data_IF_751306482765
#
_entry.id   IF_751306482765
#
_cell.length_a   1.000
_cell.length_b   1.000
_cell.length_c   1.000
_cell.angle_alpha   90.00
_cell.angle_beta   90.00
_cell.angle_gamma   90.00
#
_symmetry.space_group_name_H-M   'P 1'
#
loop_
_entity.id
_entity.type
_entity.pdbx_description
1 polymer ?
#
# COMPACT_ATOMS: atom_id res chain seq x y z
N UNK A 1 -31.32 47.19 -2.60
CA UNK A 1 -31.60 45.69 -2.16
C UNK A 1 -30.49 45.14 -2.72
N UNK A 2 -29.35 45.02 -2.15
CA UNK A 2 -28.16 44.79 -2.44
C UNK A 2 -27.53 43.77 -1.72
N UNK A 3 -27.68 43.81 -0.04
CA UNK A 3 -27.10 42.77 0.96
C UNK A 3 -27.59 41.35 1.12
N UNK A 4 -28.62 40.83 0.75
CA UNK A 4 -29.00 39.29 0.90
C UNK A 4 -28.57 38.04 -0.04
N UNK A 5 -27.84 38.36 -1.13
CA UNK A 5 -27.44 38.05 -2.21
C UNK A 5 -26.12 37.13 -1.82
N UNK A 6 -25.03 37.80 -1.28
CA UNK A 6 -23.89 37.77 -1.09
C UNK A 6 -23.59 36.28 -0.03
N UNK A 7 -24.61 35.97 1.38
CA UNK A 7 -24.22 35.24 2.34
C UNK A 7 -24.74 33.53 1.48
N UNK A 8 -25.54 33.45 0.83
CA UNK A 8 -26.17 32.54 -0.05
C UNK A 8 -25.14 31.75 -0.93
N UNK A 9 -24.84 32.63 -1.62
CA UNK A 9 -23.15 32.65 -2.10
C UNK A 9 -21.85 32.24 -1.82
N UNK A 10 -21.59 32.82 -0.78
CA UNK A 10 -20.55 32.46 0.11
C UNK A 10 -20.61 30.76 1.10
N UNK A 11 -21.86 30.64 1.17
CA UNK A 11 -21.96 29.06 1.80
C UNK A 11 -21.85 28.52 0.68
N UNK A 12 -22.85 28.43 -0.92
CA UNK A 12 -22.63 27.75 -1.57
C UNK A 12 -20.91 27.97 -2.39
N UNK A 13 -19.86 28.55 -2.35
CA UNK A 13 -18.70 28.83 -2.45
C UNK A 13 -17.86 28.16 -1.56
N UNK A 14 -18.01 28.26 0.30
CA UNK A 14 -17.39 27.32 0.67
C UNK A 14 -17.81 25.78 1.01
N UNK A 15 -19.07 25.75 0.70
CA UNK A 15 -19.60 24.18 -0.17
C UNK A 15 -19.02 23.98 -1.05
N UNK A 16 -18.61 24.84 -2.24
CA UNK A 16 -17.39 24.50 -3.12
C UNK A 16 -16.15 24.06 -3.10
N UNK A 17 -15.87 24.76 -2.12
CA UNK A 17 -14.17 24.82 -1.73
C UNK A 17 -14.18 23.77 -1.02
N UNK A 18 -14.89 23.26 0.08
CA UNK A 18 -14.67 22.30 0.71
C UNK A 18 -15.28 20.75 0.18
N UNK A 19 -16.14 21.03 -1.37
CA UNK A 19 -16.17 19.91 -1.81
C UNK A 19 -15.08 19.81 -3.11
N UNK A 20 -14.28 20.82 -3.26
CA UNK A 20 -12.91 20.70 -4.09
C UNK A 20 -12.08 20.38 -3.16
N UNK A 21 -11.68 20.72 -1.89
CA UNK A 21 -11.10 20.34 -1.17
C UNK A 21 -10.73 18.63 -0.53
N UNK A 22 -12.52 18.30 -0.54
CA UNK A 22 -12.42 16.97 -0.16
C UNK A 22 -12.27 15.79 -1.43
N UNK A 23 -12.28 16.55 -2.50
CA UNK A 23 -11.71 16.06 -4.09
C UNK A 23 -10.39 15.96 -3.85
N UNK A 24 -9.90 16.54 -3.86
CA UNK A 24 -8.40 16.92 -3.21
C UNK A 24 -7.60 16.09 -2.67
N UNK A 25 -8.00 15.95 -1.79
CA UNK A 25 -7.90 15.72 -0.36
C UNK A 25 -8.24 13.45 -0.14
N UNK A 26 -9.49 13.30 -1.55
CA UNK A 26 -9.83 11.95 -2.03
C UNK A 26 -8.64 11.71 -3.13
N UNK A 27 -7.97 12.72 -3.97
CA UNK A 27 -7.29 12.54 -5.22
C UNK A 27 -5.70 12.40 -5.03
N UNK A 28 -5.18 13.23 -3.45
CA UNK A 28 -4.15 12.77 -2.92
C UNK A 28 -4.21 11.76 -2.00
N UNK A 29 -5.75 10.82 -1.96
CA UNK A 29 -5.76 9.98 -1.10
C UNK A 29 -6.03 8.65 -1.92
N UNK A 30 -6.23 8.87 -3.24
CA UNK A 30 -6.71 7.97 -4.32
C UNK A 30 -5.22 7.68 -4.79
N UNK A 31 -4.99 6.51 -3.97
CA UNK A 31 -3.53 6.22 -3.83
C UNK A 31 -2.67 6.22 -5.12
N UNK A 32 -1.35 7.35 -4.60
CA UNK A 32 -0.30 6.92 -5.16
C UNK A 32 -0.02 5.34 -4.74
N UNK A 33 0.17 4.48 -6.03
CA UNK A 33 -0.41 3.06 -5.41
C UNK A 33 1.07 2.49 -3.85
N UNK A 34 0.93 1.98 -3.42
CA UNK A 34 1.85 1.44 -2.62
C UNK A 34 2.84 0.71 -3.50
N UNK A 35 3.13 0.62 -4.39
CA UNK A 35 3.84 0.05 -5.50
C UNK A 35 5.84 0.85 -5.36
N UNK A 36 6.60 0.40 -5.67
CA UNK A 36 7.93 0.43 -6.07
C UNK A 36 7.98 0.45 -7.57
N UNK A 37 8.07 2.00 -8.00
CA UNK A 37 7.84 2.29 -9.27
C UNK A 37 9.51 2.13 -9.98
N UNK A 38 9.59 1.51 -11.04
CA UNK A 38 10.95 1.21 -11.41
C UNK A 38 10.52 1.81 -13.28
N UNK A 39 11.14 3.30 -13.41
CA UNK A 39 10.96 3.97 -14.41
C UNK A 39 12.67 4.49 -14.64
N UNK A 40 12.36 4.88 -15.84
CA UNK A 40 13.15 5.55 -16.77
C UNK A 40 13.26 6.83 -17.95
N UNK A 41 13.60 7.41 -17.79
CA UNK A 41 13.10 9.24 -18.44
C UNK A 41 13.16 8.61 -20.17
N UNK A 42 14.00 7.86 -20.27
CA UNK A 42 14.39 7.39 -21.69
C UNK A 42 13.22 6.91 -22.09
N UNK A 43 12.34 6.96 -23.23
CA UNK A 43 11.82 6.49 -24.25
C UNK A 43 12.11 5.34 -24.99
N UNK A 44 13.49 5.72 -25.85
CA UNK A 44 14.24 5.10 -26.58
C UNK A 44 14.73 4.12 -25.65
N UNK A 45 14.98 3.92 -24.55
CA UNK A 45 15.81 2.86 -23.57
C UNK A 45 14.75 1.51 -23.62
N UNK A 46 13.50 2.29 -23.09
CA UNK A 46 12.50 0.82 -23.23
C UNK A 46 12.60 0.24 -24.59
N UNK A 47 12.31 1.39 -25.30
CA UNK A 47 11.99 0.67 -26.75
C UNK A 47 13.46 -0.45 -27.33
N UNK A 48 14.46 0.10 -27.02
CA UNK A 48 15.78 -1.14 -27.52
C UNK A 48 15.69 -1.95 -26.80
N UNK A 49 15.32 -1.77 -25.96
CA UNK A 49 15.26 -3.29 -24.55
C UNK A 49 14.15 -4.19 -25.27
N UNK A 50 13.14 -3.51 -25.48
CA UNK A 50 11.35 -4.31 -25.96
C UNK A 50 11.98 -4.87 -27.57
N UNK A 51 12.60 -4.61 -28.35
CA UNK A 51 12.51 -5.44 -29.39
C UNK A 51 13.54 -5.86 -29.19
N UNK A 52 14.92 -6.44 -28.22
CA UNK A 52 15.33 -7.15 -27.86
C UNK A 52 14.42 -8.58 -27.09
N UNK A 53 14.20 -9.13 -27.37
CA UNK A 53 12.75 -10.23 -26.91
C UNK A 53 13.45 -10.94 -25.47
N UNK A 54 14.78 -11.61 -25.80
CA UNK A 54 15.48 -12.59 -25.01
C UNK A 54 15.60 -11.53 -23.54
N UNK A 55 16.46 -10.46 -23.75
CA UNK A 55 16.75 -9.28 -22.78
C UNK A 55 15.87 -9.10 -21.85
N UNK A 56 14.37 -8.81 -22.64
CA UNK A 56 13.33 -8.51 -21.95
C UNK A 56 12.80 -9.41 -20.92
N UNK A 57 12.58 -10.48 -21.54
CA UNK A 57 12.53 -11.93 -20.72
C UNK A 57 13.64 -12.20 -19.33
N UNK A 58 14.41 -11.63 -19.81
CA UNK A 58 15.65 -12.24 -18.73
C UNK A 58 15.31 -11.23 -17.59
N UNK A 59 15.34 -9.99 -18.16
CA UNK A 59 15.12 -8.49 -16.92
C UNK A 59 13.64 -9.21 -16.44
N UNK A 60 12.50 -9.19 -17.04
CA UNK A 60 11.36 -9.56 -16.10
C UNK A 60 11.65 -10.83 -15.29
N UNK A 61 12.20 -11.97 -15.76
CA UNK A 61 12.47 -13.24 -14.71
C UNK A 61 13.45 -12.58 -13.67
N UNK A 62 14.24 -12.05 -13.65
CA UNK A 62 15.00 -11.65 -12.57
C UNK A 62 14.43 -10.49 -12.15
N UNK A 63 13.74 -9.65 -12.03
CA UNK A 63 12.32 -8.60 -10.80
C UNK A 63 11.60 -9.74 -10.80
N UNK A 64 11.20 -10.76 -11.34
CA UNK A 64 10.45 -11.84 -10.84
C UNK A 64 10.41 -12.63 -9.49
N UNK A 65 12.24 -13.18 -9.90
CA UNK A 65 12.42 -13.69 -9.08
C UNK A 65 12.98 -13.17 -7.64
N UNK A 66 13.20 -12.17 -7.76
CA UNK A 66 13.78 -10.86 -6.62
C UNK A 66 12.14 -10.58 -5.74
N UNK A 67 10.94 -10.40 -6.28
CA UNK A 67 9.84 -10.56 -5.96
C UNK A 67 9.11 -11.83 -5.44
N UNK A 68 9.76 -12.47 -6.13
CA UNK A 68 8.87 -13.95 -5.18
C UNK A 68 10.22 -14.37 -3.88
N UNK A 69 11.69 -13.90 -3.95
CA UNK A 69 12.00 -14.49 -2.96
C UNK A 69 12.13 -13.23 -1.45
N UNK A 70 11.84 -12.09 -2.21
CA UNK A 70 10.93 -11.56 -0.79
C UNK A 70 9.80 -11.67 -0.08
N UNK A 71 8.40 -12.20 -1.22
CA UNK A 71 7.38 -12.24 -0.67
C UNK A 71 7.71 -14.04 0.18
N UNK A 72 8.58 -14.55 -0.30
CA UNK A 72 8.86 -15.98 0.56
C UNK A 72 9.37 -15.29 1.98
N UNK A 73 9.98 -13.92 2.21
CA UNK A 73 10.75 -13.86 3.49
C UNK A 73 9.60 -13.12 4.23
N UNK A 74 8.74 -12.16 3.66
CA UNK A 74 7.65 -11.58 4.55
C UNK A 74 6.51 -12.65 4.60
N UNK A 75 6.38 -14.02 3.89
CA UNK A 75 5.46 -14.78 4.48
C UNK A 75 6.11 -15.43 5.86
N UNK A 76 7.54 -15.53 5.74
CA UNK A 76 8.01 -16.31 7.36
C UNK A 76 7.95 -15.51 7.69
N UNK A 77 8.17 -14.23 7.82
CA UNK A 77 8.57 -13.64 9.17
C UNK A 77 6.52 -13.32 9.36
N UNK A 78 5.96 -12.71 9.24
CA UNK A 78 4.23 -12.62 9.49
C UNK A 78 3.91 -14.19 9.93
N UNK A 79 4.09 -15.49 9.52
CA UNK A 79 3.73 -16.15 9.59
C UNK A 79 3.23 -17.17 11.53
N UNK A 80 3.90 -16.80 12.37
CA UNK A 80 4.21 -16.68 13.45
C UNK A 80 3.34 -15.77 14.28
N UNK A 81 3.09 -14.57 13.77
CA UNK A 81 1.56 -13.73 14.31
C UNK A 81 0.39 -13.71 13.52
N UNK A 82 0.13 -14.18 12.12
CA UNK A 82 -1.01 -14.11 11.45
C UNK A 82 -0.50 -15.49 10.34
N UNK A 83 -0.87 -16.23 10.29
CA UNK A 83 -0.91 -17.28 9.41
C UNK A 83 -1.93 -16.69 8.33
N UNK A 84 -2.87 -16.05 8.48
CA UNK A 84 -3.77 -15.78 7.31
C UNK A 84 -2.97 -14.49 6.59
N UNK A 85 -2.00 -13.86 7.34
CA UNK A 85 -1.84 -12.91 6.43
C UNK A 85 -0.31 -13.52 5.44
N UNK A 86 0.40 -14.51 6.10
CA UNK A 86 1.15 -15.15 5.39
C UNK A 86 0.58 -15.93 3.77
N UNK A 87 -0.43 -16.81 4.03
CA UNK A 87 -1.18 -17.70 2.76
C UNK A 87 -1.84 -16.53 1.99
N UNK A 88 -2.28 -15.11 2.22
CA UNK A 88 -3.01 -14.32 1.29
C UNK A 88 -2.18 -13.19 0.59
N UNK A 89 -0.76 -13.23 1.35
CA UNK A 89 0.37 -12.43 0.59
C UNK A 89 0.51 -12.59 -0.62
N UNK A 90 0.72 -11.80 -1.50
CA UNK A 90 0.48 -12.26 -3.46
C UNK A 90 1.35 -10.73 -3.46
N UNK A 91 2.73 -11.58 -4.09
CA UNK A 91 3.50 -10.10 -5.06
C UNK A 91 2.47 -9.82 -6.17
N UNK A 92 2.54 -8.22 -6.25
CA UNK A 92 2.10 -8.02 -7.75
C UNK A 92 3.22 -6.94 -8.12
N UNK A 93 3.28 -7.59 -9.92
CA UNK A 93 3.84 -6.88 -10.96
C UNK A 93 2.77 -6.79 -11.76
N UNK A 94 3.24 -4.92 -12.42
CA UNK A 94 2.45 -4.64 -13.26
C UNK A 94 3.49 -4.52 -14.77
N UNK A 95 3.28 -4.64 -15.91
CA UNK A 95 3.81 -4.08 -17.30
C UNK A 95 3.62 -2.62 -17.33
N UNK A 96 4.83 -2.09 -18.06
CA UNK A 96 3.87 -1.02 -19.35
C UNK A 96 3.51 -1.62 -20.58
N UNK A 97 3.47 -0.78 -21.34
CA UNK A 97 3.09 -1.02 -23.22
C UNK A 97 3.96 -1.85 -23.88
N UNK A 98 5.14 -2.20 -23.07
CA UNK A 98 6.19 -2.44 -24.07
C UNK A 98 6.68 -3.74 -23.53
N UNK A 99 5.53 -4.40 -22.40
CA UNK A 99 5.85 -5.51 -21.65
C UNK A 99 7.13 -5.68 -20.41
N UNK A 100 7.52 -4.86 -20.13
CA UNK A 100 8.56 -4.72 -19.09
C UNK A 100 7.98 -4.05 -17.79
N UNK A 101 8.29 -4.67 -17.01
CA UNK A 101 7.67 -4.87 -15.25
C UNK A 101 8.25 -3.78 -15.22
N UNK A 102 7.43 -2.46 -14.39
CA UNK A 102 7.89 -1.26 -13.87
C UNK A 102 6.90 -0.88 -13.00
N UNK A 103 6.45 -1.47 -12.42
CA UNK A 103 5.60 -1.39 -10.76
C UNK A 103 5.77 -2.75 -10.39
N UNK A 104 5.77 -2.88 -8.62
CA UNK A 104 6.18 -3.45 -7.71
C UNK A 104 5.34 -3.57 -6.42
N UNK A 105 4.27 -4.29 -6.29
CA UNK A 105 4.18 -4.33 -5.00
C UNK A 105 3.37 -5.31 -4.21
N UNK A 106 2.97 -5.55 -2.73
CA UNK A 106 2.48 -6.72 -2.27
C UNK A 106 1.20 -6.38 -2.00
N UNK A 107 0.12 -7.45 -2.18
CA UNK A 107 -1.24 -7.75 -2.00
C UNK A 107 -1.22 -8.42 -0.64
N UNK A 108 -2.19 -7.81 0.31
CA UNK A 108 -2.10 -8.83 1.94
C UNK A 108 -3.45 -8.32 3.21
N UNK A 109 -3.36 -8.86 3.67
CA UNK A 109 -5.24 -8.40 4.29
C UNK A 109 -4.66 -7.69 5.39
N UNK A 110 -5.80 -6.45 5.02
CA UNK A 110 -5.27 -4.99 5.86
C UNK A 110 -5.25 -5.27 7.39
N UNK A 111 -5.30 -6.86 8.18
CA UNK A 111 -4.78 -7.13 9.84
C UNK A 111 -3.58 -6.72 9.53
N UNK A 112 -2.64 -7.47 8.62
CA UNK A 112 -1.76 -7.42 8.53
C UNK A 112 -0.66 -6.12 8.76
N UNK A 113 -1.23 -5.01 8.20
CA UNK A 113 -0.83 -3.39 8.74
C UNK A 113 -1.14 -3.22 10.60
N UNK A 114 -2.00 -3.68 11.12
CA UNK A 114 -2.53 -3.57 12.56
C UNK A 114 -1.03 -4.28 13.30
N UNK A 115 -0.71 -5.54 12.89
CA UNK A 115 0.50 -6.01 13.56
C UNK A 115 1.57 -5.68 13.54
N UNK A 116 1.83 -4.84 11.81
CA UNK A 116 3.03 -3.90 11.58
C UNK A 116 3.49 -3.01 12.42
N UNK A 117 1.88 -2.67 13.30
CA UNK A 117 1.82 -0.92 13.97
C UNK A 117 1.35 -1.25 15.08
N UNK A 118 1.59 -2.31 15.58
CA UNK A 118 0.81 -2.58 17.04
C UNK A 118 -0.46 -2.35 17.25
N UNK A 119 -1.06 -2.03 16.71
CA UNK A 119 -2.68 -1.45 16.23
C UNK A 119 -3.44 -3.08 16.99
N UNK A 120 -4.86 -2.88 17.98
CA UNK A 120 -5.41 -4.25 18.33
C UNK A 120 -7.21 -3.41 18.90
N UNK A 121 -7.68 -4.69 19.21
CA UNK A 121 -9.08 -4.04 19.87
C UNK A 121 -8.91 -4.04 21.23
N UNK A 122 -8.86 -2.53 21.54
CA UNK A 122 -9.15 -1.85 23.09
C UNK A 122 -7.74 -1.47 22.41
N UNK A 123 -7.24 -0.98 21.92
CA UNK A 123 -5.82 -0.34 21.54
C UNK A 123 -6.02 0.86 20.89
N UNK A 124 -5.65 2.00 20.72
CA UNK A 124 -6.46 3.03 19.72
C UNK A 124 -5.77 2.92 18.22
N UNK A 125 -7.01 2.46 17.72
CA UNK A 125 -6.71 2.91 15.94
C UNK A 125 -6.92 4.12 15.42
N UNK A 126 -6.12 4.30 14.36
CA UNK A 126 -6.94 5.84 13.79
C UNK A 126 -8.03 6.00 13.72
N UNK A 127 -8.14 7.67 14.08
CA UNK A 127 -9.73 7.68 13.62
C UNK A 127 -10.32 7.44 12.74
N UNK A 128 -11.09 7.30 12.26
CA UNK A 128 -12.14 6.74 11.41
C UNK A 128 -12.19 5.24 10.26
N UNK A 129 -11.63 4.36 11.25
CA UNK A 129 -11.40 3.12 10.32
C UNK A 129 -13.07 2.23 10.13
N UNK A 130 -13.82 1.88 9.14
CA UNK A 130 -14.83 1.13 9.14
C UNK A 130 -14.31 -0.51 9.13
N UNK A 131 -15.37 -1.26 9.34
CA UNK A 131 -15.28 -2.73 9.10
C UNK A 131 -16.38 -3.55 9.28
N UNK A 132 -16.18 -4.60 8.39
CA UNK A 132 -17.34 -5.36 8.37
C UNK A 132 -17.42 -6.24 9.58
N UNK A 133 -18.30 -6.69 10.61
CA UNK A 133 -18.22 -7.59 11.78
C UNK A 133 -18.21 -9.29 10.99
N UNK A 134 -17.12 -9.81 11.65
CA UNK A 134 -17.26 -11.22 11.63
C UNK A 134 -17.91 -12.25 12.15
N UNK A 135 -18.50 -13.01 12.00
CA UNK A 135 -19.10 -14.23 12.65
C UNK A 135 -18.90 -15.53 12.55
N UNK A 136 -18.44 -15.94 13.71
CA UNK A 136 -17.83 -17.52 13.50
C UNK A 136 -19.18 -18.59 14.03
N UNK A 137 -19.22 -19.46 12.74
CA UNK A 137 -20.18 -20.40 12.84
C UNK A 137 -19.38 -21.97 12.63
N UNK A 138 -19.37 -22.67 13.30
CA UNK A 138 -18.89 -23.76 13.72
C UNK A 138 -17.00 -23.72 12.75
N UNK A 139 -16.77 -22.86 13.71
CA UNK A 139 -15.37 -22.78 13.49
C UNK A 139 -14.41 -21.58 12.48
N UNK A 140 -15.45 -21.59 11.24
CA UNK A 140 -15.20 -20.69 10.21
C UNK A 140 -16.11 -19.04 10.83
N UNK A 141 -14.78 -17.97 9.93
CA UNK A 141 -15.21 -16.56 9.67
C UNK A 141 -15.84 -16.20 8.98
N UNK A 142 -17.26 -15.71 8.93
CA UNK A 142 -18.02 -15.51 7.97
C UNK A 142 -18.92 -13.94 8.32
N UNK A 143 -18.70 -13.40 6.99
CA UNK A 143 -19.16 -11.78 6.92
C UNK A 143 -20.34 -11.58 7.34
N UNK A 144 -20.86 -10.69 8.56
CA UNK A 144 -21.95 -10.40 8.73
C UNK A 144 -22.70 -9.52 8.01
N UNK A 145 -21.90 -8.47 6.93
CA UNK A 145 -22.34 -7.55 6.28
C UNK A 145 -22.75 -6.14 7.14
N UNK A 146 -22.52 -6.37 8.96
CA UNK A 146 -22.83 -5.35 9.62
C UNK A 146 -21.31 -4.38 9.36
N UNK A 147 -21.51 -2.97 8.90
CA UNK A 147 -20.51 -2.25 9.27
C UNK A 147 -20.29 -1.66 10.53
N UNK A 148 -19.09 -1.56 11.14
CA UNK A 148 -19.12 -1.02 12.03
C UNK A 148 -17.85 0.49 12.28
N UNK A 149 -18.20 1.44 13.05
CA UNK A 149 -17.17 2.63 12.94
C UNK A 149 -16.91 2.92 14.23
N UNK A 150 -15.40 3.14 14.23
CA UNK A 150 -15.11 3.76 15.55
C UNK A 150 -15.79 4.81 16.19
N UNK A 151 -16.10 4.39 17.59
CA UNK A 151 -17.02 5.64 18.59
C UNK A 151 -15.85 6.41 18.78
N UNK A 152 -15.92 7.72 18.58
CA UNK A 152 -15.46 8.77 18.82
C UNK A 152 -14.82 9.31 20.00
N UNK A 153 -15.36 9.20 21.42
CA UNK A 153 -15.48 8.55 22.89
C UNK A 153 -14.32 8.03 23.15
N UNK A 154 -14.41 6.70 22.69
CA UNK A 154 -13.29 5.48 22.65
C UNK A 154 -11.81 5.76 22.74
N UNK A 155 -11.27 7.31 22.14
CA UNK A 155 -9.92 7.47 21.72
C UNK A 155 -9.84 8.43 22.87
N UNK A 156 -9.83 8.43 23.97
CA UNK A 156 -9.26 9.60 24.79
C UNK A 156 -8.58 8.29 25.67
N UNK A 157 -7.34 8.97 24.95
CA UNK A 157 -5.97 8.17 26.02
C UNK A 157 -4.97 6.97 26.02
N UNK A 158 -5.84 6.36 24.99
CA UNK A 158 -5.14 4.73 24.39
C UNK A 158 -4.29 4.39 23.09
N UNK A 159 -4.26 5.83 22.89
CA UNK A 159 -3.79 5.69 21.07
C UNK A 159 -1.78 5.15 21.95
N UNK A 160 -1.31 4.66 21.51
CA UNK A 160 0.52 4.25 21.89
C UNK A 160 0.20 3.90 23.18
N UNK A 161 -0.64 3.67 24.24
CA UNK A 161 -0.36 3.22 25.33
C UNK A 161 -0.61 1.50 25.54
N UNK A 162 -1.07 0.99 24.86
CA UNK A 162 -1.60 -0.18 24.32
C UNK A 162 0.01 -1.53 24.53
N UNK A 163 -0.43 -2.19 25.07
CA UNK A 163 0.81 -3.33 25.64
C UNK A 163 1.36 -4.06 24.61
N UNK A 164 0.56 -4.09 23.35
CA UNK A 164 1.25 -5.12 21.93
C UNK A 164 2.39 -3.68 21.55
N UNK A 165 3.23 -4.91 21.38
CA UNK A 165 3.94 -4.21 20.62
C UNK A 165 4.31 -4.58 19.29
N UNK A 166 4.37 -3.39 18.33
CA UNK A 166 4.83 -3.51 17.20
C UNK A 166 5.76 -4.56 16.75
N UNK A 167 5.42 -5.54 15.25
CA UNK A 167 6.08 -6.15 15.22
C UNK A 167 5.77 -6.12 13.28
N UNK A 168 7.30 -5.06 13.04
CA UNK A 168 7.84 -4.44 11.93
C UNK A 168 8.32 -5.34 10.94
N UNK A 169 6.97 -6.43 10.75
CA UNK A 169 7.33 -7.47 9.53
C UNK A 169 7.60 -7.37 8.13
N UNK A 170 7.36 -5.99 7.81
CA UNK A 170 6.78 -5.49 6.28
C UNK A 170 8.27 -4.55 5.76
N UNK A 171 8.08 -3.55 6.83
CA UNK A 171 9.50 -2.51 5.79
C UNK A 171 10.58 -2.84 5.88
N UNK A 172 10.74 -3.91 7.42
CA UNK A 172 12.91 -3.67 7.27
C UNK A 172 13.03 -4.57 6.01
N UNK A 173 12.13 -5.76 5.74
CA UNK A 173 12.76 -6.79 5.00
C UNK A 173 12.51 -6.26 3.78
N UNK A 174 11.49 -5.40 3.31
CA UNK A 174 11.93 -4.63 1.56
C UNK A 174 13.12 -4.15 1.56
N UNK A 175 12.64 -3.03 2.58
CA UNK A 175 14.12 -2.29 2.78
C UNK A 175 15.56 -2.93 2.29
N UNK A 176 15.50 -3.78 3.16
CA UNK A 176 16.78 -4.68 3.12
C UNK A 176 17.35 -5.73 1.87
N UNK A 177 15.95 -4.98 0.68
CA UNK A 177 15.93 -6.11 -0.84
C UNK A 177 16.23 -4.91 -1.30
N UNK A 178 16.00 -3.74 -1.03
CA UNK A 178 16.20 -2.42 -2.46
C UNK A 178 17.65 -2.50 -2.97
N UNK A 179 18.49 -2.79 -2.43
CA UNK A 179 19.87 -2.64 -2.86
C UNK A 179 20.06 -3.85 -3.88
N UNK A 180 19.25 -5.16 -3.81
CA UNK A 180 19.20 -6.58 -5.05
C UNK A 180 18.41 -5.49 -6.10
N UNK A 181 17.54 -5.20 -5.80
CA UNK A 181 17.06 -4.75 -7.06
C UNK A 181 17.95 -4.07 -7.76
N UNK A 182 18.30 -3.27 -6.91
CA UNK A 182 19.03 -1.88 -7.90
C UNK A 182 20.23 -2.58 -8.64
N UNK A 183 21.08 -3.62 -8.40
CA UNK A 183 21.54 -4.17 -9.08
C UNK A 183 21.65 -5.37 -10.30
N UNK A 184 19.89 -5.50 -9.62
CA UNK A 184 19.29 -6.27 -10.87
C UNK A 184 18.99 -5.23 -12.33
N UNK A 185 18.44 -4.18 -11.47
CA UNK A 185 18.33 -3.23 -12.63
C UNK A 185 19.59 -2.08 -13.55
N UNK A 186 20.68 -2.12 -12.58
CA UNK A 186 21.73 -1.45 -13.15
C UNK A 186 22.30 -2.69 -14.54
N UNK A 187 22.15 -4.02 -13.94
CA UNK A 187 22.62 -4.51 -15.27
C UNK A 187 22.38 -5.03 -16.14
N UNK A 188 20.73 -3.76 -16.15
CA UNK A 188 19.42 -3.85 -17.87
C UNK A 188 19.55 -2.88 -18.22
N UNK A 189 19.80 -1.50 -17.62
CA UNK A 189 19.39 -0.26 -17.79
C UNK A 189 20.39 0.92 -17.36
N UNK A 190 21.05 1.81 -17.81
CA UNK A 190 22.00 2.52 -17.44
C UNK A 190 21.17 3.90 -16.45
N UNK A 191 20.11 4.02 -16.68
CA UNK A 191 18.95 5.37 -16.75
C UNK A 191 17.69 5.31 -15.49
N UNK A 192 17.62 4.02 -15.30
CA UNK A 192 16.42 3.62 -14.64
C UNK A 192 16.35 3.68 -13.24
N UNK A 193 15.42 4.65 -12.78
CA UNK A 193 15.29 4.73 -11.09
C UNK A 193 14.17 3.86 -10.62
N UNK A 194 15.07 3.85 -9.53
CA UNK A 194 13.86 3.41 -8.44
C UNK A 194 13.10 4.35 -7.50
N UNK A 195 11.66 4.29 -7.18
CA UNK A 195 10.97 5.21 -6.12
C UNK A 195 10.22 4.22 -5.31
N UNK A 196 11.22 3.70 -4.32
CA UNK A 196 10.50 2.81 -3.22
C UNK A 196 9.58 3.41 -2.07
N UNK A 197 9.31 4.79 -2.18
CA UNK A 197 9.33 5.17 -0.79
C UNK A 197 8.09 5.55 -0.26
N UNK A 198 6.93 4.65 -1.52
CA UNK A 198 5.52 4.40 -1.26
C UNK A 198 5.15 3.20 -0.66
N UNK A 199 5.82 2.51 -1.24
CA UNK A 199 5.78 0.61 -0.64
C UNK A 199 5.87 0.58 0.85
N UNK A 200 6.32 1.80 1.66
CA UNK A 200 6.73 1.11 3.33
C UNK A 200 5.24 1.46 4.10
N UNK A 201 5.20 0.89 5.01
CA UNK A 201 3.91 1.08 5.72
C UNK A 201 3.96 2.20 6.93
N UNK A 202 3.93 3.33 6.24
CA UNK A 202 4.26 4.61 6.76
C UNK A 202 3.52 5.12 8.13
N UNK A 203 4.42 5.25 8.89
CA UNK A 203 3.75 5.76 10.05
C UNK A 203 2.15 6.77 10.36
#
# INVERSE_FOLDING_TARGET
MGFYKNYRDMRSDVRRYNAAVRRANNLAGKGSSQLIHIETVSEIERYTMAKDADRLVAFNKDVQKWMNSVAAQLRASISSHSMRVATDLRPRMYTDKYGLINKLGFSFPRHGIYIHKGAGKGYGGTTGSKWTKLKRIGGIEVSTGIVRHTNPESLNGSQGTGNRKAYEWFDPIVRNRIPELETIITNYFDSMIIDATRIYINK
#
